data_IF_442709025351
#
_entry.id   IF_442709025351
#
_cell.length_a   1.000
_cell.length_b   1.000
_cell.length_c   1.000
_cell.angle_alpha   90.00
_cell.angle_beta   90.00
_cell.angle_gamma   90.00
#
_symmetry.space_group_name_H-M   'P 1'
#
loop_
_entity.id
_entity.type
_entity.pdbx_description
1 polymer ?
#
# COMPACT_ATOMS: atom_id res chain seq x y z
N UNK A 1 -60.08 -23.95 12.73
CA UNK A 1 -59.96 -24.97 12.53
C UNK A 1 -59.16 -24.80 11.80
N UNK A 2 -57.94 -25.31 12.49
CA UNK A 2 -57.04 -26.57 12.44
C UNK A 2 -56.94 -27.04 11.43
N UNK A 3 -56.07 -27.40 10.42
CA UNK A 3 -55.04 -28.37 10.58
C UNK A 3 -54.69 -28.65 9.29
N UNK A 4 -53.81 -30.08 8.73
CA UNK A 4 -52.68 -29.87 9.46
C UNK A 4 -51.91 -30.75 8.76
N UNK A 5 -50.75 -30.89 9.01
CA UNK A 5 -49.32 -31.17 7.93
C UNK A 5 -49.51 -33.11 8.06
N UNK A 6 -49.10 -33.55 6.79
CA UNK A 6 -47.63 -34.20 6.57
C UNK A 6 -47.56 -34.77 5.63
N UNK A 7 -46.01 -35.01 5.42
CA UNK A 7 -45.62 -35.67 4.26
C UNK A 7 -44.45 -36.32 4.64
N UNK A 8 -44.40 -37.85 4.47
CA UNK A 8 -43.57 -38.58 4.82
C UNK A 8 -42.66 -39.26 3.79
N UNK A 9 -41.86 -40.19 4.38
CA UNK A 9 -40.38 -40.35 3.82
C UNK A 9 -40.24 -41.54 3.12
N UNK A 10 -38.81 -41.79 2.54
CA UNK A 10 -38.53 -43.19 1.22
C UNK A 10 -39.17 -43.20 0.32
N UNK A 11 -38.33 -43.92 -0.37
CA UNK A 11 -37.15 -45.07 -0.34
C UNK A 11 -36.05 -44.48 -1.65
N UNK A 12 -34.73 -45.39 -1.45
CA UNK A 12 -33.71 -45.90 -2.38
C UNK A 12 -34.61 -46.39 -3.66
N UNK A 13 -33.53 -46.13 -5.12
CA UNK A 13 -33.26 -47.24 -5.93
C UNK A 13 -32.29 -46.75 -6.44
N UNK A 14 -31.04 -47.26 -6.37
CA UNK A 14 -30.40 -47.62 -7.13
C UNK A 14 -29.96 -48.49 -8.31
N UNK A 15 -30.03 -48.08 -9.93
CA UNK A 15 -29.80 -49.33 -10.53
C UNK A 15 -28.29 -48.55 -11.75
N UNK A 16 -27.17 -49.05 -11.68
CA UNK A 16 -26.26 -49.14 -12.70
C UNK A 16 -26.71 -49.66 -13.91
N UNK A 17 -26.11 -49.08 -14.97
CA UNK A 17 -25.67 -49.77 -16.15
C UNK A 17 -24.88 -49.05 -16.75
N UNK A 18 -24.11 -49.87 -17.32
CA UNK A 18 -22.92 -49.94 -17.77
C UNK A 18 -23.20 -50.38 -19.26
N UNK A 19 -22.19 -49.00 -20.04
CA UNK A 19 -22.53 -49.38 -21.57
C UNK A 19 -22.06 -48.74 -22.43
N UNK A 20 -20.95 -48.49 -23.57
CA UNK A 20 -20.24 -48.25 -24.27
C UNK A 20 -19.84 -48.02 -26.02
N UNK A 21 -19.63 -47.13 -26.70
CA UNK A 21 -19.27 -46.17 -26.56
C UNK A 21 -19.40 -44.82 -27.98
N UNK A 22 -19.25 -43.57 -27.12
CA UNK A 22 -18.64 -42.78 -28.67
C UNK A 22 -19.61 -42.59 -29.77
N UNK A 23 -20.13 -41.42 -30.83
CA UNK A 23 -19.29 -40.40 -30.29
C UNK A 23 -20.25 -39.07 -30.05
N UNK A 24 -20.11 -38.56 -29.20
CA UNK A 24 -20.51 -36.59 -29.35
C UNK A 24 -20.21 -35.95 -27.90
N UNK A 25 -19.46 -34.68 -28.86
CA UNK A 25 -19.14 -34.04 -28.21
C UNK A 25 -19.75 -33.13 -26.99
N UNK A 26 -20.13 -34.00 -25.83
CA UNK A 26 -20.35 -33.20 -24.69
C UNK A 26 -19.61 -31.56 -24.53
N UNK A 27 -20.01 -30.62 -24.75
CA UNK A 27 -19.37 -29.65 -24.58
C UNK A 27 -18.90 -29.13 -23.22
N UNK A 28 -17.18 -29.63 -22.66
CA UNK A 28 -17.28 -28.96 -21.69
C UNK A 28 -18.05 -27.66 -20.85
N UNK A 29 -18.70 -28.65 -19.48
CA UNK A 29 -19.09 -27.47 -18.48
C UNK A 29 -18.03 -26.34 -18.19
N UNK A 30 -18.21 -24.69 -18.83
CA UNK A 30 -17.43 -23.64 -17.91
C UNK A 30 -16.75 -24.36 -17.16
N UNK A 31 -15.28 -24.38 -17.09
CA UNK A 31 -14.42 -24.97 -16.13
C UNK A 31 -14.76 -23.52 -14.70
N UNK A 32 -15.42 -24.09 -13.74
CA UNK A 32 -15.77 -23.27 -12.92
C UNK A 32 -14.80 -21.76 -12.14
N UNK A 33 -14.75 -21.02 -12.92
CA UNK A 33 -13.68 -19.83 -12.68
C UNK A 33 -13.10 -20.01 -11.59
N UNK A 34 -12.33 -20.52 -10.70
CA UNK A 34 -11.86 -20.30 -9.15
C UNK A 34 -11.11 -18.77 -9.17
N UNK A 35 -11.98 -18.67 -8.01
CA UNK A 35 -11.96 -17.49 -7.35
C UNK A 35 -11.22 -16.51 -7.26
N UNK A 36 -11.10 -15.77 -8.04
CA UNK A 36 -9.07 -15.11 -8.46
C UNK A 36 -9.14 -14.39 -7.25
N UNK A 37 -8.00 -15.45 -6.54
CA UNK A 37 -7.54 -14.93 -5.32
C UNK A 37 -7.36 -13.75 -4.88
N UNK A 38 -7.33 -12.90 -4.11
CA UNK A 38 -7.42 -11.58 -3.91
C UNK A 38 -5.58 -11.14 -3.87
N UNK A 39 -5.04 -11.99 -2.93
CA UNK A 39 -3.75 -12.23 -2.59
C UNK A 39 -3.06 -12.89 -4.25
N UNK A 40 -1.80 -11.84 -4.69
CA UNK A 40 -0.89 -12.08 -5.63
C UNK A 40 0.14 -12.63 -5.14
N UNK A 41 0.59 -13.23 -5.84
CA UNK A 41 2.01 -13.95 -5.27
C UNK A 41 2.97 -13.17 -5.87
N UNK A 42 4.09 -12.98 -5.32
CA UNK A 42 5.49 -12.44 -5.98
C UNK A 42 6.74 -13.34 -6.12
N UNK A 43 7.81 -12.94 -6.64
CA UNK A 43 8.96 -13.43 -5.89
C UNK A 43 9.41 -13.94 -4.59
N UNK A 44 10.14 -14.83 -4.25
CA UNK A 44 10.98 -14.63 -3.24
C UNK A 44 11.98 -13.41 -2.97
N UNK A 45 12.47 -13.43 -4.24
CA UNK A 45 13.49 -11.86 -4.13
C UNK A 45 12.77 -11.00 -4.15
N UNK A 46 11.66 -10.70 -5.01
CA UNK A 46 10.80 -9.39 -4.57
C UNK A 46 10.52 -9.07 -3.65
N UNK A 47 10.17 -9.95 -2.69
CA UNK A 47 9.48 -10.01 -1.28
C UNK A 47 10.40 -9.46 0.03
N UNK A 48 11.69 -10.64 -0.48
CA UNK A 48 13.03 -9.84 -0.10
C UNK A 48 13.83 -8.66 -0.05
N UNK A 49 13.60 -7.93 -1.30
CA UNK A 49 13.93 -6.70 -1.28
C UNK A 49 12.82 -5.67 -0.83
N UNK A 50 11.51 -6.13 -1.33
CA UNK A 50 10.53 -4.99 -0.05
C UNK A 50 10.33 -5.07 0.90
N UNK A 51 10.91 -6.06 1.97
CA UNK A 51 11.44 -6.06 3.33
C UNK A 51 12.98 -5.37 3.26
N UNK A 52 13.65 -5.55 3.02
CA UNK A 52 14.91 -5.03 3.23
C UNK A 52 14.55 -3.49 3.04
N UNK A 53 13.97 -3.04 1.69
CA UNK A 53 13.56 -0.91 1.30
C UNK A 53 12.81 -0.90 2.87
N UNK A 54 11.84 -1.62 3.35
CA UNK A 54 10.87 -1.34 4.34
C UNK A 54 12.14 -1.26 5.95
N UNK A 55 12.85 -2.00 5.94
CA UNK A 55 14.10 -2.25 7.13
C UNK A 55 14.75 -1.15 6.95
N UNK A 56 15.24 -0.47 5.68
CA UNK A 56 16.44 0.39 5.94
C UNK A 56 15.52 1.45 5.78
N UNK A 57 14.56 1.66 5.38
CA UNK A 57 13.56 3.03 5.43
C UNK A 57 13.36 3.44 7.37
N UNK A 58 12.75 2.16 7.76
CA UNK A 58 12.54 2.13 9.00
C UNK A 58 13.99 2.48 10.29
N UNK A 59 14.96 1.91 9.50
CA UNK A 59 16.35 2.36 10.56
C UNK A 59 16.51 3.59 10.24
N UNK A 60 16.61 4.51 9.03
CA UNK A 60 16.67 5.61 8.60
C UNK A 60 15.80 6.71 9.26
N UNK A 61 14.59 5.94 9.69
CA UNK A 61 14.00 6.98 10.57
C UNK A 61 14.27 6.82 11.79
N UNK A 62 14.41 5.58 12.61
CA UNK A 62 14.82 5.52 13.74
C UNK A 62 16.27 6.00 13.83
N UNK A 63 17.12 6.03 13.23
CA UNK A 63 18.65 7.01 12.80
C UNK A 63 18.55 8.58 13.49
N UNK A 64 17.44 9.12 12.21
CA UNK A 64 17.11 10.14 12.41
C UNK A 64 16.67 11.11 13.85
N UNK A 65 16.27 10.02 14.90
CA UNK A 65 15.62 10.38 16.14
C UNK A 65 16.83 9.81 17.32
N UNK A 66 18.15 9.38 16.52
CA UNK A 66 19.34 9.00 17.75
C UNK A 66 18.76 7.79 18.12
N UNK A 67 17.88 6.83 17.33
CA UNK A 67 16.77 5.42 18.02
C UNK A 67 18.58 4.27 17.68
N UNK A 68 18.44 3.61 18.02
CA UNK A 68 19.22 2.58 17.56
C UNK A 68 18.15 1.33 16.47
N UNK A 69 18.96 1.20 15.44
CA UNK A 69 18.12 0.43 14.49
C UNK A 69 17.60 -1.14 14.77
N UNK A 70 16.64 -1.60 14.13
CA UNK A 70 15.94 -3.03 14.63
C UNK A 70 17.04 -3.95 13.72
N UNK A 71 16.59 -5.27 13.75
CA UNK A 71 17.52 -6.25 13.18
C UNK A 71 15.91 -7.20 12.56
N UNK A 72 15.71 -7.43 11.57
CA UNK A 72 14.90 -8.28 10.64
C UNK A 72 15.17 -10.00 10.96
N UNK A 73 14.34 -10.53 11.46
CA UNK A 73 13.75 -11.66 11.51
C UNK A 73 12.52 -12.91 10.59
N UNK A 74 13.11 -13.40 10.16
CA UNK A 74 12.11 -14.23 9.05
C UNK A 74 11.56 -15.19 10.18
N UNK A 75 12.06 -15.47 11.44
CA UNK A 75 10.74 -16.24 12.09
C UNK A 75 10.03 -15.49 12.72
N UNK A 76 10.43 -14.56 12.97
CA UNK A 76 8.91 -13.61 13.35
C UNK A 76 8.15 -13.31 12.12
N UNK A 77 8.78 -12.71 10.77
CA UNK A 77 7.91 -12.33 9.79
C UNK A 77 6.82 -13.81 9.54
N UNK A 78 7.39 -14.89 9.87
CA UNK A 78 6.28 -15.73 9.34
C UNK A 78 5.72 -16.34 10.29
N UNK A 79 5.14 -15.18 11.72
CA UNK A 79 4.17 -15.25 13.02
C UNK A 79 3.21 -14.51 12.35
N UNK A 80 3.54 -13.10 12.06
CA UNK A 80 2.51 -12.44 11.54
C UNK A 80 2.13 -12.34 9.94
N UNK A 81 2.82 -13.19 8.65
CA UNK A 81 2.41 -13.49 7.47
C UNK A 81 0.92 -13.77 7.43
N UNK A 82 0.47 -15.07 8.28
CA UNK A 82 -0.81 -15.78 8.12
C UNK A 82 -1.91 -14.59 8.34
N UNK A 83 -1.93 -13.65 9.42
CA UNK A 83 -2.70 -12.69 9.83
C UNK A 83 -2.48 -11.29 8.68
N UNK A 84 -1.78 -11.17 7.93
CA UNK A 84 -1.58 -10.13 7.00
C UNK A 84 -2.23 -10.67 5.72
N UNK A 85 -1.90 -12.00 5.65
CA UNK A 85 -2.73 -12.60 4.59
C UNK A 85 -4.37 -12.47 4.68
N UNK A 86 -4.54 -13.00 5.80
CA UNK A 86 -6.27 -13.22 6.44
C UNK A 86 -6.49 -11.55 6.50
N UNK A 87 -6.27 -10.49 6.50
CA UNK A 87 -6.62 -9.31 6.45
C UNK A 87 -6.65 -8.90 4.50
N UNK A 88 -5.91 -9.48 3.58
CA UNK A 88 -6.49 -9.16 2.74
C UNK A 88 -7.55 -10.23 2.08
N UNK A 89 -7.59 -11.66 2.85
CA UNK A 89 -8.57 -12.49 2.10
C UNK A 89 -10.40 -11.99 2.76
N UNK A 90 -10.03 -11.14 4.36
CA UNK A 90 -11.43 -11.05 4.76
C UNK A 90 -11.57 -9.59 4.45
N UNK A 91 -10.95 -9.20 3.37
CA UNK A 91 -11.19 -7.53 2.81
C UNK A 91 -11.21 -6.92 4.15
N UNK A 92 -10.39 -7.12 5.46
CA UNK A 92 -10.34 -6.19 6.55
C UNK A 92 -9.48 -6.00 7.20
N UNK A 93 -9.13 -5.33 8.04
CA UNK A 93 -8.10 -3.83 8.57
C UNK A 93 -8.03 -3.67 9.97
N UNK A 94 -7.73 -4.98 10.73
CA UNK A 94 -7.69 -4.95 12.05
C UNK A 94 -6.64 -5.34 13.01
N UNK A 95 -6.29 -5.42 14.00
CA UNK A 95 -5.29 -5.89 14.89
C UNK A 95 -5.60 -7.34 15.19
N UNK A 96 -4.52 -7.82 15.54
CA UNK A 96 -4.35 -8.86 16.26
C UNK A 96 -3.72 -9.31 17.79
N UNK A 97 -3.86 -10.10 18.55
CA UNK A 97 -2.89 -10.42 19.42
C UNK A 97 -1.95 -11.36 19.43
N UNK A 98 -2.56 -12.42 18.56
CA UNK A 98 -1.87 -13.81 18.53
C UNK A 98 -0.44 -14.10 18.57
N UNK A 99 0.14 -12.93 18.20
CA UNK A 99 1.70 -13.04 17.65
C UNK A 99 2.80 -13.12 19.13
N UNK A 100 1.73 -12.57 20.10
CA UNK A 100 2.42 -11.90 21.39
C UNK A 100 2.77 -13.13 21.96
N UNK A 101 1.87 -14.44 22.12
CA UNK A 101 2.12 -15.80 22.68
C UNK A 101 2.56 -16.99 21.46
N UNK A 102 2.94 -16.30 20.44
CA UNK A 102 3.96 -17.42 19.77
C UNK A 102 4.68 -17.75 20.08
N UNK A 103 5.34 -19.10 20.34
CA UNK A 103 6.44 -19.77 21.10
C UNK A 103 7.73 -19.41 20.19
N UNK A 104 7.73 -19.38 18.82
CA UNK A 104 8.34 -18.67 17.93
C UNK A 104 9.44 -17.73 18.09
N UNK A 105 8.53 -16.84 18.72
CA UNK A 105 8.81 -15.27 19.17
C UNK A 105 9.85 -15.49 20.24
N UNK A 106 10.18 -16.04 20.95
CA UNK A 106 10.86 -16.58 22.29
C UNK A 106 10.76 -15.66 23.16
N UNK A 107 11.36 -15.16 24.39
CA UNK A 107 11.19 -14.75 25.68
C UNK A 107 11.09 -13.24 25.31
N UNK A 108 10.57 -12.14 24.74
CA UNK A 108 10.05 -11.11 24.76
C UNK A 108 9.96 -10.33 25.16
N UNK A 109 10.31 -8.52 25.83
CA UNK A 109 10.07 -7.85 26.96
C UNK A 109 9.43 -6.05 26.69
N UNK A 110 9.22 -6.31 25.40
CA UNK A 110 8.40 -5.81 24.61
C UNK A 110 7.88 -6.31 23.51
N UNK A 111 6.89 -6.23 22.88
CA UNK A 111 6.28 -5.83 21.93
C UNK A 111 4.85 -5.17 21.27
N UNK A 112 4.74 -4.48 20.02
CA UNK A 112 3.75 -4.13 19.41
C UNK A 112 3.72 -4.64 17.98
N UNK A 113 2.46 -4.02 17.52
CA UNK A 113 2.17 -4.06 15.74
C UNK A 113 1.83 -3.08 15.50
N UNK A 114 2.27 -2.77 14.39
CA UNK A 114 1.42 -1.57 12.96
C UNK A 114 1.34 -2.26 11.62
N UNK A 115 0.24 -2.18 11.23
CA UNK A 115 -0.33 -2.04 10.38
C UNK A 115 -0.67 -1.15 9.29
N UNK A 116 -0.44 -1.04 8.01
CA UNK A 116 -0.58 0.09 6.99
C UNK A 116 -1.07 -0.93 5.68
N UNK A 117 -1.78 -0.16 4.85
CA UNK A 117 -1.82 -0.85 3.63
C UNK A 117 -1.42 0.75 2.67
N UNK A 118 -1.09 0.15 1.45
CA UNK A 118 -0.41 0.24 -0.09
C UNK A 118 -1.43 0.27 -0.92
N UNK A 119 -1.59 1.21 -1.96
CA UNK A 119 -2.28 1.81 -3.10
C UNK A 119 -1.34 1.16 -4.22
N UNK A 120 -0.49 1.05 -4.41
CA UNK A 120 0.63 0.94 -5.48
C UNK A 120 2.17 0.28 -4.84
N UNK A 121 1.58 -1.12 -4.21
CA UNK A 121 3.05 -1.85 -4.32
C UNK A 121 4.24 -1.38 -3.29
N UNK A 122 4.22 0.16 -3.13
CA UNK A 122 5.07 0.41 -2.55
C UNK A 122 5.07 0.17 -0.90
N UNK A 123 6.28 -0.52 0.12
CA UNK A 123 6.33 -0.24 1.31
C UNK A 123 6.63 1.18 1.99
N UNK A 124 7.46 2.00 1.60
CA UNK A 124 8.05 3.43 1.99
C UNK A 124 6.05 4.20 2.13
N UNK A 125 5.31 3.64 1.31
CA UNK A 125 3.78 4.09 1.62
C UNK A 125 3.51 3.91 2.74
N UNK A 126 3.94 2.59 3.30
CA UNK A 126 3.41 2.05 4.77
C UNK A 126 3.71 2.77 6.26
N UNK A 127 5.05 3.11 5.58
CA UNK A 127 5.98 4.21 6.95
C UNK A 127 5.64 5.46 6.82
N UNK A 128 5.06 6.27 5.68
CA UNK A 128 4.32 7.57 5.81
C UNK A 128 3.21 7.39 6.44
N UNK A 129 2.52 6.80 6.17
CA UNK A 129 1.37 6.07 6.95
C UNK A 129 1.69 6.14 8.57
N UNK A 130 2.51 5.34 9.00
CA UNK A 130 2.78 4.84 10.14
C UNK A 130 3.14 6.34 10.73
N UNK A 131 4.20 7.18 10.27
CA UNK A 131 4.59 8.41 10.53
C UNK A 131 3.67 9.90 11.22
N UNK A 132 2.05 9.46 10.18
CA UNK A 132 1.19 10.18 10.47
C UNK A 132 0.06 9.92 11.67
N UNK A 133 0.55 8.46 12.17
CA UNK A 133 -0.24 8.24 13.36
C UNK A 133 0.52 8.29 14.43
N UNK A 134 0.09 8.45 15.99
CA UNK A 134 0.78 9.17 16.79
C UNK A 134 1.18 7.49 17.33
N UNK A 135 0.28 6.48 17.36
CA UNK A 135 0.69 5.02 18.18
C UNK A 135 1.33 4.72 17.18
N UNK A 136 0.91 4.42 15.80
CA UNK A 136 2.03 3.78 14.91
C UNK A 136 3.47 4.39 14.99
N UNK A 137 3.71 5.78 14.88
CA UNK A 137 4.98 6.33 15.24
C UNK A 137 5.95 5.95 16.16
N UNK A 138 4.91 6.12 17.73
CA UNK A 138 5.56 5.75 18.97
C UNK A 138 5.79 4.06 18.94
N UNK A 139 5.10 3.07 18.16
CA UNK A 139 5.58 1.98 18.20
C UNK A 139 6.63 1.73 17.45
N UNK A 140 7.06 2.34 15.84
CA UNK A 140 7.93 1.83 15.11
C UNK A 140 9.52 2.90 15.65
N UNK A 141 9.08 3.91 16.67
CA UNK A 141 9.88 4.52 17.08
C UNK A 141 10.09 4.39 18.85
N UNK A 142 9.60 3.21 19.33
CA UNK A 142 9.97 2.46 20.43
C UNK A 142 11.22 2.20 21.02
N UNK A 143 11.91 2.69 22.00
CA UNK A 143 13.49 2.51 22.00
C UNK A 143 13.61 0.72 22.53
N UNK A 144 12.68 0.26 23.17
CA UNK A 144 12.42 -0.80 23.65
C UNK A 144 12.38 -2.02 21.91
N UNK A 145 12.81 -1.74 21.03
CA UNK A 145 12.00 -1.78 20.12
C UNK A 145 13.61 -2.49 19.69
N UNK A 146 14.22 -4.16 19.41
CA UNK A 146 15.65 -4.17 19.15
C UNK A 146 15.13 -5.58 17.61
N UNK A 147 13.99 -6.30 17.34
CA UNK A 147 14.01 -6.95 16.38
C UNK A 147 12.39 -6.95 15.69
N UNK A 148 12.70 -7.18 14.31
CA UNK A 148 11.12 -7.08 13.58
C UNK A 148 10.91 -7.63 12.50
N UNK A 149 9.84 -8.58 12.69
CA UNK A 149 9.14 -9.19 11.49
C UNK A 149 8.25 -8.07 10.20
N UNK A 150 8.52 -8.67 9.13
CA UNK A 150 7.68 -7.78 7.91
C UNK A 150 6.56 -8.62 7.40
N UNK A 151 5.46 -9.05 7.73
CA UNK A 151 4.71 -9.53 6.37
C UNK A 151 3.99 -8.38 5.63
N UNK A 152 4.63 -9.07 4.01
CA UNK A 152 4.09 -8.31 3.03
C UNK A 152 2.59 -8.93 2.58
N UNK A 153 1.29 -8.82 1.86
CA UNK A 153 0.86 -9.42 1.47
C UNK A 153 0.29 -8.29 0.26
N UNK A 154 0.70 -8.47 -0.87
CA UNK A 154 0.57 -8.07 -1.87
C UNK A 154 -1.15 -8.46 -2.29
N UNK A 155 -1.52 -7.59 -3.37
CA UNK A 155 -2.74 -7.89 -3.76
C UNK A 155 -3.30 -7.26 -4.86
N UNK A 156 -3.95 -7.63 -5.73
CA UNK A 156 -4.37 -6.97 -6.98
C UNK A 156 -4.81 -5.96 -7.60
N UNK A 157 -5.43 -5.04 -6.18
CA UNK A 157 -5.84 -3.87 -6.72
C UNK A 157 -7.66 -3.21 -6.99
N UNK A 158 -8.03 -4.76 -6.34
CA UNK A 158 -9.42 -5.17 -6.64
C UNK A 158 -10.00 -5.98 -5.87
N UNK A 159 -10.17 -5.94 -4.81
CA UNK A 159 -10.29 -6.71 -3.74
C UNK A 159 -12.01 -7.53 -3.92
N UNK A 160 -12.26 -8.57 -4.02
CA UNK A 160 -13.37 -8.99 -4.57
C UNK A 160 -14.72 -8.89 -3.99
N UNK A 161 -14.87 -8.86 -2.96
CA UNK A 161 -16.00 -8.22 -2.01
C UNK A 161 -15.98 -7.22 -1.98
N UNK A 162 -15.41 -6.03 -2.01
CA UNK A 162 -15.17 -4.65 -1.31
C UNK A 162 -15.32 -3.66 -2.26
N UNK A 163 -14.74 -4.33 -3.50
CA UNK A 163 -13.90 -3.77 -4.97
C UNK A 163 -13.05 -2.87 -4.05
N UNK A 164 -11.83 -3.06 -2.93
CA UNK A 164 -11.00 -2.06 -2.60
C UNK A 164 -9.61 -2.13 -3.23
N UNK A 165 -9.14 -1.02 -3.74
CA UNK A 165 -7.86 -0.83 -4.40
C UNK A 165 -6.19 -1.38 -4.04
N UNK A 166 -6.25 -2.33 -2.96
CA UNK A 166 -5.19 -2.62 -2.18
C UNK A 166 -4.56 -3.23 -3.02
N UNK A 167 -3.23 -2.70 -2.85
CA UNK A 167 -2.54 -3.44 -3.63
C UNK A 167 -1.00 -4.30 -2.70
N UNK A 168 -0.37 -3.26 -1.59
CA UNK A 168 0.07 -4.14 -0.73
C UNK A 168 -0.15 -3.92 0.50
N UNK A 169 -0.65 -4.98 1.57
CA UNK A 169 -1.05 -4.68 3.06
C UNK A 169 0.56 -5.08 3.67
N UNK A 170 0.65 -4.45 4.64
CA UNK A 170 1.65 -4.67 5.51
C UNK A 170 1.52 -4.89 7.08
N UNK A 171 1.90 -6.24 7.60
CA UNK A 171 1.91 -6.01 8.96
C UNK A 171 3.39 -6.82 9.61
N UNK A 172 3.34 -5.52 10.75
CA UNK A 172 4.93 -5.26 11.00
C UNK A 172 4.79 -5.17 12.80
N UNK A 173 5.76 -6.26 13.45
CA UNK A 173 6.18 -6.65 14.84
C UNK A 173 6.85 -6.65 14.89
N UNK A 174 6.82 -5.20 16.41
CA UNK A 174 8.45 -5.01 16.84
C UNK A 174 8.52 -5.47 18.24
N UNK A 175 9.68 -6.26 18.50
CA UNK A 175 9.86 -7.29 19.60
C UNK A 175 11.38 -6.34 20.25
N UNK A 176 11.07 -6.58 21.29
CA UNK A 176 12.40 -6.08 22.46
C UNK A 176 12.81 -7.21 23.13
N UNK A 177 13.84 -7.15 23.63
CA UNK A 177 14.50 -9.01 24.28
C UNK A 177 15.32 -8.22 25.54
N UNK A 178 15.20 -8.97 26.38
CA UNK A 178 16.35 -9.14 27.63
C UNK A 178 17.38 -10.46 27.22
N UNK A 179 18.71 -9.68 27.53
CA UNK A 179 19.99 -11.38 27.89
C UNK A 179 20.15 -12.47 26.58
N UNK A 180 19.66 -11.89 25.10
CA UNK A 180 19.80 -13.07 24.21
C UNK A 180 18.71 -14.01 24.10
N UNK A 181 17.19 -13.04 24.49
CA UNK A 181 16.14 -14.33 24.00
C UNK A 181 15.78 -14.19 22.59
N UNK A 182 16.76 -12.95 21.66
CA UNK A 182 15.68 -12.96 20.38
C UNK A 182 16.32 -14.07 19.28
N UNK A 183 15.23 -14.04 18.42
CA UNK A 183 15.81 -15.33 17.83
C UNK A 183 16.86 -15.19 17.21
N UNK A 184 17.34 -16.38 16.72
CA UNK A 184 19.20 -16.46 16.37
C UNK A 184 19.13 -16.35 14.55
N UNK A 185 18.56 -15.62 13.81
CA UNK A 185 18.22 -15.06 12.62
C UNK A 185 17.96 -13.59 12.65
N UNK A 186 17.74 -12.74 13.85
CA UNK A 186 17.94 -11.64 13.54
C UNK A 186 19.32 -10.74 13.20
N UNK A 187 18.98 -10.84 11.89
CA UNK A 187 20.01 -9.72 11.52
C UNK A 187 19.72 -8.51 10.82
N UNK A 188 20.83 -8.03 10.30
CA UNK A 188 20.88 -6.81 9.64
C UNK A 188 20.25 -6.04 8.27
N UNK A 189 20.34 -7.63 7.62
CA UNK A 189 19.83 -7.90 6.54
C UNK A 189 18.86 -8.87 6.26
N UNK A 190 17.89 -8.64 5.03
CA UNK A 190 17.29 -9.69 4.86
C UNK A 190 18.08 -10.83 3.67
N UNK A 191 17.91 -12.24 4.21
CA UNK A 191 18.36 -13.10 3.51
C UNK A 191 18.10 -13.12 1.80
N UNK A 192 18.82 -13.16 0.76
CA UNK A 192 18.36 -13.01 -0.60
C UNK A 192 18.02 -11.25 -0.70
N UNK A 193 17.85 -10.22 0.30
CA UNK A 193 18.12 -9.15 -0.17
C UNK A 193 19.40 -8.77 -0.03
N UNK A 194 20.34 -9.44 0.02
CA UNK A 194 21.88 -8.67 -0.29
C UNK A 194 22.53 -9.08 -1.32
N UNK A 195 21.66 -8.32 -2.44
CA UNK A 195 22.54 -8.49 -4.16
C UNK A 195 22.89 -7.65 -4.34
N UNK A 196 24.35 -7.53 -4.69
CA UNK A 196 24.98 -6.70 -5.11
C UNK A 196 24.11 -6.39 -7.14
N UNK A 197 23.64 -5.74 -7.33
CA UNK A 197 22.91 -5.89 -8.46
C UNK A 197 23.56 -6.47 -9.69
N UNK A 198 24.01 -7.77 -9.75
CA UNK A 198 24.24 -8.61 -10.78
C UNK A 198 23.17 -8.36 -12.36
N UNK A 199 23.84 -7.86 -13.51
CA UNK A 199 23.44 -7.48 -14.59
C UNK A 199 22.62 -8.54 -15.13
N UNK A 200 21.63 -8.73 -16.05
CA UNK A 200 21.39 -9.94 -16.30
C UNK A 200 20.27 -10.89 -15.40
N UNK A 201 18.69 -11.70 -15.57
CA UNK A 201 18.20 -11.38 -16.90
C UNK A 201 17.34 -10.15 -15.79
N UNK A 202 17.51 -9.04 -16.92
CA UNK A 202 16.33 -7.95 -17.39
C UNK A 202 15.42 -8.66 -18.41
N UNK A 203 14.29 -8.80 -18.00
CA UNK A 203 13.25 -9.09 -19.10
C UNK A 203 13.00 -7.26 -19.08
N UNK A 204 13.33 -6.81 -20.41
CA UNK A 204 13.07 -5.27 -20.25
C UNK A 204 12.15 -4.83 -20.71
N UNK A 205 11.02 -4.51 -19.40
CA UNK A 205 10.26 -3.67 -19.09
C UNK A 205 11.06 -2.29 -18.58
N UNK A 206 11.55 -1.26 -19.74
CA UNK A 206 12.15 -0.21 -19.47
C UNK A 206 12.19 0.67 -18.33
N UNK A 207 12.93 2.04 -18.70
CA UNK A 207 12.88 3.42 -18.25
C UNK A 207 11.41 4.22 -18.94
N UNK A 208 10.45 3.35 -19.79
CA UNK A 208 9.14 3.36 -20.14
C UNK A 208 7.62 3.10 -19.51
N UNK A 209 8.00 2.01 -18.43
CA UNK A 209 6.57 1.56 -17.57
C UNK A 209 5.88 2.20 -17.06
N UNK A 210 6.01 3.31 -17.05
CA UNK A 210 5.25 4.27 -16.74
C UNK A 210 4.62 5.25 -17.30
N UNK A 211 4.04 5.67 -18.50
CA UNK A 211 4.54 6.15 -19.40
C UNK A 211 2.94 7.07 -19.16
N UNK A 212 3.06 8.61 -19.49
CA UNK A 212 1.85 9.44 -19.17
C UNK A 212 0.63 9.40 -20.41
N UNK A 213 -0.48 8.91 -19.91
CA UNK A 213 -1.29 8.57 -21.05
C UNK A 213 -2.71 9.42 -20.45
N UNK A 214 -3.79 9.74 -21.05
CA UNK A 214 -4.90 10.24 -21.19
C UNK A 214 -4.54 11.55 -20.75
N UNK A 215 -5.67 12.44 -19.92
CA UNK A 215 -5.38 14.15 -19.30
C UNK A 215 -4.38 14.03 -18.49
N UNK A 216 -3.53 13.21 -17.80
CA UNK A 216 -2.52 13.58 -16.92
C UNK A 216 -1.73 13.94 -17.70
N UNK A 217 -1.09 12.39 -18.95
CA UNK A 217 0.15 12.51 -19.97
C UNK A 217 -0.27 14.13 -20.56
N UNK A 218 -1.07 14.52 -21.40
CA UNK A 218 -1.28 15.61 -21.74
C UNK A 218 -0.58 16.49 -21.25
N UNK A 219 -1.05 16.78 -19.96
CA UNK A 219 -0.51 17.97 -18.86
C UNK A 219 0.87 17.87 -19.01
N UNK A 220 1.55 16.75 -18.64
CA UNK A 220 2.85 15.89 -18.20
C UNK A 220 3.24 16.26 -19.78
N UNK A 221 3.22 16.20 -20.93
CA UNK A 221 3.72 16.48 -22.26
C UNK A 221 3.68 17.91 -22.20
N UNK A 222 2.44 18.61 -21.77
CA UNK A 222 2.43 20.33 -22.17
C UNK A 222 3.56 20.92 -20.90
N UNK A 223 3.61 20.54 -20.45
CA UNK A 223 4.61 20.75 -18.93
C UNK A 223 6.06 20.65 -19.24
N UNK A 224 6.44 20.43 -20.65
CA UNK A 224 7.89 19.70 -20.84
C UNK A 224 8.36 18.72 -20.64
N UNK A 225 7.58 17.68 -19.88
CA UNK A 225 7.94 16.29 -19.84
C UNK A 225 8.62 15.88 -18.89
N UNK A 226 9.71 14.92 -19.10
CA UNK A 226 10.54 14.59 -17.98
C UNK A 226 11.81 15.97 -18.05
N UNK A 227 11.76 16.84 -18.36
CA UNK A 227 12.40 18.30 -18.65
C UNK A 227 10.75 19.18 -17.10
N UNK A 228 10.02 18.88 -17.26
CA UNK A 228 9.21 19.88 -16.61
C UNK A 228 8.80 19.19 -15.62
N UNK A 229 7.65 18.32 -15.45
CA UNK A 229 7.81 17.44 -13.77
C UNK A 229 8.67 16.39 -13.06
N UNK A 230 9.68 15.80 -14.13
CA UNK A 230 10.32 15.14 -14.08
C UNK A 230 10.02 13.46 -14.09
N UNK A 231 10.36 12.31 -14.22
CA UNK A 231 10.08 10.76 -14.52
C UNK A 231 8.74 10.76 -13.70
N UNK A 232 8.16 9.91 -14.21
CA UNK A 232 6.61 9.27 -14.06
C UNK A 232 7.18 8.32 -12.26
N UNK A 233 6.81 7.93 -11.32
CA UNK A 233 7.62 6.82 -10.27
C UNK A 233 6.41 6.10 -10.01
N UNK A 234 5.02 6.60 -10.88
CA UNK A 234 4.11 5.02 -10.28
C UNK A 234 3.60 5.31 -11.97
N UNK A 235 2.45 4.21 -12.27
CA UNK A 235 1.14 4.23 -13.14
C UNK A 235 0.47 5.06 -12.69
N UNK A 236 -0.39 6.09 -13.76
CA UNK A 236 -1.68 6.55 -13.27
C UNK A 236 -2.73 5.41 -12.34
N UNK A 237 -3.31 5.81 -11.06
CA UNK A 237 -3.86 5.51 -10.58
C UNK A 237 -5.38 5.86 -9.67
N UNK A 238 -6.24 5.46 -9.57
CA UNK A 238 -7.61 6.00 -8.87
C UNK A 238 -6.85 6.62 -7.69
N UNK A 239 -8.24 7.90 -7.71
CA UNK A 239 -8.12 8.88 -6.51
C UNK A 239 -9.79 8.80 -5.78
N UNK A 240 -10.23 9.23 -4.94
CA UNK A 240 -11.65 9.75 -4.37
C UNK A 240 -12.40 10.01 -5.96
N UNK A 241 -14.02 9.22 -5.58
CA UNK A 241 -15.08 10.48 -6.61
C UNK A 241 -14.67 9.92 -8.07
N UNK A 242 -14.05 8.76 -8.52
CA UNK A 242 -13.80 8.42 -9.54
C UNK A 242 -12.22 9.07 -10.78
N UNK A 243 -12.11 9.95 -9.59
CA UNK A 243 -10.39 10.91 -10.24
C UNK A 243 -8.93 9.85 -10.20
N UNK A 244 -8.53 10.42 -11.18
CA UNK A 244 -7.08 9.63 -11.06
C UNK A 244 -5.64 10.44 -10.92
N UNK A 245 -4.73 10.19 -10.47
CA UNK A 245 -3.51 10.90 -10.00
C UNK A 245 -2.79 9.80 -10.80
N UNK A 246 -1.00 10.80 -11.08
CA UNK A 246 -0.02 9.89 -11.25
C UNK A 246 1.12 11.08 -10.36
N UNK A 247 2.36 10.29 -10.04
CA UNK A 247 3.71 11.46 -9.54
C UNK A 247 4.89 11.00 -10.17
N UNK A 248 5.12 12.28 -9.34
CA UNK A 248 6.16 12.55 -10.48
C UNK A 248 7.52 12.73 -9.83
N UNK A 249 8.41 12.81 -10.31
CA UNK A 249 9.83 13.74 -9.73
C UNK A 249 10.99 14.29 -10.38
N UNK A 250 11.43 14.83 -9.96
CA UNK A 250 12.64 15.60 -10.50
C UNK A 250 13.39 16.61 -9.46
N UNK A 251 14.84 16.14 -9.67
CA UNK A 251 15.79 17.05 -8.47
C UNK A 251 15.25 16.20 -7.09
N UNK A 252 14.71 15.23 -6.83
CA UNK A 252 14.10 15.02 -5.77
C UNK A 252 12.91 15.41 -4.88
N UNK A 253 12.34 15.79 -5.76
CA UNK A 253 11.11 16.63 -5.42
C UNK A 253 10.22 16.78 -6.03
N UNK A 254 8.93 15.68 -5.13
CA UNK A 254 7.82 15.15 -5.54
C UNK A 254 6.69 16.35 -6.22
N UNK A 255 5.62 16.01 -7.35
CA UNK A 255 4.67 16.71 -8.09
C UNK A 255 3.80 15.13 -7.83
N UNK A 256 2.14 15.49 -7.53
CA UNK A 256 1.13 14.58 -7.97
C UNK A 256 0.61 16.04 -8.60
N UNK A 257 0.13 14.86 -10.08
CA UNK A 257 -0.60 15.41 -11.39
C UNK A 257 -1.97 14.54 -11.06
N UNK A 258 -2.96 15.45 -10.79
CA UNK A 258 -4.76 14.68 -10.29
C UNK A 258 -5.50 14.81 -11.79
N UNK A 259 -6.51 14.34 -11.96
CA UNK A 259 -7.45 14.48 -12.82
C UNK A 259 -8.87 14.10 -12.39
N UNK A 260 -9.61 15.14 -12.40
CA UNK A 260 -11.37 14.52 -11.84
C UNK A 260 -12.21 15.11 -13.06
N UNK A 261 -13.57 14.47 -13.32
CA UNK A 261 -14.59 14.98 -14.36
C UNK A 261 -15.07 16.14 -14.21
N UNK A 262 -14.96 17.18 -12.78
CA UNK A 262 -15.67 17.99 -12.41
C UNK A 262 -14.42 18.65 -12.30
N UNK A 263 -13.09 18.80 -12.45
CA UNK A 263 -12.11 19.41 -11.79
C UNK A 263 -10.98 19.47 -13.27
N UNK A 264 -11.10 18.88 -14.08
CA UNK A 264 -9.78 18.39 -15.08
C UNK A 264 -8.65 18.31 -14.86
N UNK A 265 -7.72 18.30 -15.44
CA UNK A 265 -6.31 18.36 -14.82
C UNK A 265 -5.41 19.42 -13.63
N UNK A 266 -4.81 19.14 -12.63
CA UNK A 266 -4.19 19.81 -11.89
C UNK A 266 -3.11 19.76 -11.63
N UNK A 267 -1.91 20.20 -10.89
CA UNK A 267 -1.02 19.49 -10.07
C UNK A 267 -0.61 19.84 -8.81
N UNK A 268 -0.37 19.46 -7.86
CA UNK A 268 0.41 19.85 -6.38
C UNK A 268 1.67 19.82 -6.32
N UNK A 269 2.38 20.33 -5.78
CA UNK A 269 3.58 20.19 -5.09
C UNK A 269 4.20 19.73 -4.42
N UNK A 270 4.09 18.75 -3.81
CA UNK A 270 4.30 18.33 -2.19
C UNK A 270 5.10 18.23 -1.71
N UNK A 271 6.22 18.95 -1.96
CA UNK A 271 6.82 19.14 -1.63
C UNK A 271 6.88 21.12 -0.99
N UNK A 272 5.76 21.43 -1.28
CA UNK A 272 5.58 23.17 -1.19
C UNK A 272 4.52 22.95 0.30
N UNK A 273 4.49 24.01 1.12
CA UNK A 273 3.57 24.13 2.04
C UNK A 273 1.97 24.10 1.79
N UNK A 274 1.71 24.41 0.39
CA UNK A 274 0.48 24.36 0.10
C UNK A 274 0.10 22.55 -0.37
N UNK A 275 1.08 22.35 -0.73
CA UNK A 275 0.90 20.31 -1.09
C UNK A 275 0.91 19.70 0.14
N UNK A 276 1.72 19.98 1.51
CA UNK A 276 1.87 19.54 2.55
C UNK A 276 0.60 20.13 3.69
N UNK A 277 0.05 21.15 3.44
CA UNK A 277 -0.69 21.40 4.23
C UNK A 277 -2.61 20.72 3.70
N UNK A 278 -2.33 20.35 2.25
CA UNK A 278 -3.25 19.62 1.88
C UNK A 278 -3.67 18.13 2.39
N UNK A 279 -2.38 17.85 1.87
CA UNK A 279 -1.82 16.63 2.74
C UNK A 279 -2.75 16.57 3.55
N UNK A 280 -1.97 17.37 4.84
CA UNK A 280 -2.47 17.01 6.80
C UNK A 280 -3.92 17.09 6.17
N UNK A 281 -4.80 17.00 5.55
CA UNK A 281 -6.00 17.53 5.15
C UNK A 281 -6.98 16.73 5.48
N UNK A 282 -6.36 15.23 4.38
CA UNK A 282 -6.77 14.07 4.02
C UNK A 282 -6.76 14.46 2.78
N UNK A 283 -6.01 15.40 2.49
CA UNK A 283 -6.02 15.17 0.02
C UNK A 283 -7.29 15.78 -0.35
N UNK A 284 -7.44 15.06 -1.35
CA UNK A 284 -8.73 15.28 -1.70
C UNK A 284 -9.81 14.90 -1.39
N UNK A 285 -9.82 14.23 -0.16
CA UNK A 285 -11.16 13.69 0.50
C UNK A 285 -11.49 14.68 1.82
N UNK A 286 -10.24 15.78 1.91
CA UNK A 286 -10.62 16.68 2.79
C UNK A 286 -10.92 18.34 2.14
N UNK A 287 -10.04 18.56 1.25
CA UNK A 287 -10.13 19.92 0.67
C UNK A 287 -10.52 20.04 -1.07
N UNK A 288 -10.79 18.46 -1.30
CA UNK A 288 -11.01 18.36 -2.87
C UNK A 288 -10.29 18.41 -3.43
N UNK A 289 -10.29 18.33 -4.84
CA UNK A 289 -9.21 18.26 -5.52
C UNK A 289 -8.78 19.56 -6.19
N UNK A 290 -7.62 19.88 -6.91
CA UNK A 290 -7.67 20.81 -7.25
C UNK A 290 -8.33 21.24 -8.08
N UNK A 291 -8.98 22.92 -7.82
CA UNK A 291 -9.15 23.42 -9.24
C UNK A 291 -8.57 24.34 -10.22
N UNK A 292 -7.44 24.57 -9.47
CA UNK A 292 -5.77 25.47 -10.21
C UNK A 292 -4.88 24.62 -10.21
N UNK A 293 -4.02 24.98 -10.77
CA UNK A 293 -2.30 24.99 -10.20
C UNK A 293 -2.09 26.18 -9.42
N UNK A 294 -0.77 26.28 -8.70
CA UNK A 294 -0.29 27.00 -7.88
C UNK A 294 0.04 28.39 -9.11
N UNK A 295 -0.84 29.75 -8.08
CA UNK A 295 -0.90 30.46 -9.05
C UNK A 295 -0.22 31.62 -7.82
N UNK A 296 0.84 32.72 -8.63
CA UNK A 296 1.11 33.85 -7.85
C UNK A 296 0.28 34.89 -7.69
N UNK A 297 0.40 35.72 -6.48
CA UNK A 297 -0.55 36.70 -5.76
C UNK A 297 -0.17 37.55 -5.53
N UNK A 298 0.90 38.89 -5.90
CA UNK A 298 1.93 39.15 -5.34
C UNK A 298 2.92 38.49 -4.40
N UNK A 299 3.72 38.36 -3.28
CA UNK A 299 4.36 37.55 -2.98
C UNK A 299 3.96 36.19 -2.54
N UNK A 300 2.34 36.06 -2.92
CA UNK A 300 1.98 34.66 -2.03
C UNK A 300 1.79 33.66 -3.03
N UNK A 301 1.71 32.16 -2.98
CA UNK A 301 1.16 31.29 -4.02
C UNK A 301 0.05 31.03 -3.65
N UNK A 302 -1.18 30.94 -4.40
CA UNK A 302 -2.45 30.55 -3.75
C UNK A 302 -3.04 29.00 -4.78
N UNK A 303 -3.23 27.99 -3.84
CA UNK A 303 -4.24 27.14 -4.90
C UNK A 303 -5.76 26.82 -4.37
N UNK A 304 -6.50 26.79 -5.06
CA UNK A 304 -7.85 26.22 -5.54
C UNK A 304 -8.33 24.88 -5.20
N UNK A 305 -9.00 24.35 -4.41
CA UNK A 305 -9.74 23.06 -4.20
C UNK A 305 -11.29 22.87 -4.17
N UNK A 306 -11.85 21.79 -4.79
CA UNK A 306 -13.07 21.59 -5.38
C UNK A 306 -14.14 21.80 -3.91
N UNK A 307 -13.56 21.39 -2.47
CA UNK A 307 -14.13 21.58 -1.97
C UNK A 307 -14.50 22.79 -1.27
N UNK A 308 -14.28 24.00 -1.95
CA UNK A 308 -14.29 25.07 -1.57
C UNK A 308 -13.55 26.18 -0.96
N UNK A 309 -12.11 25.42 -0.96
CA UNK A 309 -10.60 26.09 -0.33
C UNK A 309 -9.63 26.34 -1.46
N UNK A 310 -9.25 27.76 -0.38
CA UNK A 310 -8.14 27.98 -0.89
C UNK A 310 -6.85 28.01 0.13
N UNK A 311 -5.84 27.39 -0.29
CA UNK A 311 -4.50 27.65 0.13
C UNK A 311 -3.94 28.53 -0.31
N UNK A 312 -3.09 29.24 0.50
CA UNK A 312 -2.60 30.44 0.70
C UNK A 312 -1.07 29.93 1.44
N UNK A 313 0.50 29.97 0.37
CA UNK A 313 1.87 30.35 1.31
C UNK A 313 2.49 31.16 0.65
N UNK A 314 2.90 32.11 1.61
CA UNK A 314 3.81 33.24 1.55
C UNK A 314 5.45 32.78 1.35
N UNK A 315 6.16 33.06 0.07
CA UNK A 315 7.58 32.56 -0.27
C UNK A 315 8.82 32.91 0.54
N UNK A 316 8.13 33.78 1.32
CA UNK A 316 9.26 34.78 2.22
C UNK A 316 9.14 34.62 3.77
N UNK A 317 8.11 34.37 4.09
CA UNK A 317 7.43 34.10 5.71
C UNK A 317 7.53 32.62 5.64
N UNK A 318 7.44 31.96 4.84
CA UNK A 318 6.76 30.13 4.60
C UNK A 318 5.97 29.85 5.22
N UNK A 319 5.02 30.60 5.94
CA UNK A 319 3.62 30.54 6.24
C UNK A 319 2.50 30.01 5.12
N UNK A 320 1.46 29.18 6.12
CA UNK A 320 0.87 28.62 4.92
C UNK A 320 -0.72 28.76 5.99
N UNK A 321 -1.97 29.33 5.00
CA UNK A 321 -2.90 29.19 5.71
C UNK A 321 -3.94 28.69 4.71
N UNK A 322 -5.32 28.90 4.85
CA UNK A 322 -6.48 28.37 4.52
C UNK A 322 -7.76 29.14 4.43
N UNK A 323 -8.31 29.52 3.38
CA UNK A 323 -9.64 30.06 3.78
C UNK A 323 -10.70 29.20 2.83
N UNK A 324 -11.65 29.37 3.35
CA UNK A 324 -13.09 29.27 2.41
C UNK A 324 -13.06 29.72 0.84
N UNK A 325 -13.87 29.79 0.68
CA UNK A 325 -13.68 30.30 -0.98
C UNK A 325 -15.29 30.24 -1.93
#
# INVERSE_FOLDING_TARGET
MIGTRPLTAAALATALAAGTFATGQLAHAPAAQAAQSDIVQVSTAQRAADQQKLLDSINSYRRSLGLNPVRYSQTLTNIEQAHSDAQVRDESFYHTDQFMTDSRAGRWTHVNEVIALSYQNDVDQLLAWWKTSPAHNAAITSPKAEVIGIALTYADGSLQRTGQPWRLLGTVNLYGYANGGAPADASTTVAGGAAAVPAAQVQPQAAAAYSPYGAIGVTWRNFGGTAGFGTPVMAEAPAADGGRYQRFVKDGRYTKVMWSESTGTHYIKEYGGIGATWSRAGYERGYGYPVTNEYRVGREMHQRFSGGYTIKWDSVTQQTWVEYS
#
